data_IF_924762831115
#
_entry.id   IF_924762831115
#
_cell.length_a   1.000
_cell.length_b   1.000
_cell.length_c   1.000
_cell.angle_alpha   90.00
_cell.angle_beta   90.00
_cell.angle_gamma   90.00
#
_symmetry.space_group_name_H-M   'P 1'
#
loop_
_entity.id
_entity.type
_entity.pdbx_description
1 polymer ?
#
# COMPACT_ATOMS: atom_id res chain seq x y z
N UNK A 1 24.10 -20.26 -18.17
CA UNK A 1 23.16 -20.04 -18.87
C UNK A 1 21.58 -18.95 -17.99
N UNK A 2 21.36 -18.28 -17.57
CA UNK A 2 20.86 -17.35 -17.31
C UNK A 2 19.35 -17.51 -17.48
N UNK A 3 18.24 -18.47 -16.36
CA UNK A 3 16.73 -18.39 -17.37
C UNK A 3 16.06 -16.83 -16.81
N UNK A 4 15.71 -16.50 -18.69
CA UNK A 4 14.45 -16.02 -18.56
C UNK A 4 13.55 -15.81 -17.70
N UNK A 5 13.30 -15.27 -16.66
CA UNK A 5 12.28 -15.22 -15.76
C UNK A 5 11.22 -14.51 -16.55
N UNK A 6 9.87 -14.98 -16.52
CA UNK A 6 8.55 -13.81 -17.18
C UNK A 6 8.53 -13.42 -15.77
N UNK A 7 8.59 -12.53 -15.53
CA UNK A 7 8.41 -11.77 -14.57
C UNK A 7 7.33 -10.74 -14.79
N UNK A 8 5.98 -10.62 -13.88
CA UNK A 8 4.88 -10.09 -13.63
C UNK A 8 5.03 -8.80 -13.18
N UNK A 9 6.10 -7.92 -14.39
CA UNK A 9 6.36 -6.84 -14.10
C UNK A 9 6.54 -5.81 -12.97
N UNK A 10 6.77 -6.29 -12.03
CA UNK A 10 7.25 -5.69 -10.73
C UNK A 10 8.84 -5.31 -11.06
N UNK A 11 8.93 -4.06 -9.82
CA UNK A 11 10.15 -2.66 -10.10
C UNK A 11 10.01 -2.19 -10.68
N UNK A 12 11.52 -1.12 -11.53
CA UNK A 12 11.30 0.21 -11.43
C UNK A 12 10.38 0.02 -12.76
N UNK A 13 10.21 -0.89 -13.65
CA UNK A 13 8.96 -0.76 -15.18
C UNK A 13 8.08 -0.66 -14.48
N UNK A 14 7.26 -0.42 -13.53
CA UNK A 14 6.00 -0.15 -12.99
C UNK A 14 6.00 1.39 -13.04
N UNK A 15 6.91 2.18 -12.64
CA UNK A 15 6.85 3.55 -12.41
C UNK A 15 6.54 4.40 -13.85
N UNK A 16 5.22 5.13 -13.75
CA UNK A 16 4.82 5.84 -15.04
C UNK A 16 3.61 4.79 -15.25
N UNK A 17 3.01 3.55 -14.84
CA UNK A 17 2.12 2.72 -15.02
C UNK A 17 0.74 3.22 -13.66
N UNK A 18 -0.65 3.10 -14.09
CA UNK A 18 -2.03 3.01 -13.21
C UNK A 18 -2.01 1.80 -12.62
N UNK A 19 -2.72 2.10 -11.50
CA UNK A 19 -3.06 0.49 -10.67
C UNK A 19 -4.30 1.52 -10.01
N UNK A 20 -5.03 0.50 -10.25
CA UNK A 20 -6.52 0.17 -10.11
C UNK A 20 -6.33 -0.56 -8.76
N UNK A 21 -7.03 -0.33 -7.42
CA UNK A 21 -7.46 -0.62 -6.34
C UNK A 21 -8.68 -0.55 -5.63
N UNK A 22 -9.82 -1.83 -5.82
CA UNK A 22 -10.85 -1.46 -5.74
C UNK A 22 -11.32 -0.16 -6.00
N UNK A 23 -11.82 1.19 -5.54
CA UNK A 23 -12.77 2.06 -5.90
C UNK A 23 -11.30 2.84 -5.79
N UNK A 24 -10.11 3.11 -5.83
CA UNK A 24 -9.15 4.21 -5.99
C UNK A 24 -8.69 3.74 -7.09
N UNK A 25 -8.19 4.66 -7.97
CA UNK A 25 -7.03 5.26 -9.15
C UNK A 25 -5.93 5.20 -8.97
N UNK A 26 -4.51 4.56 -8.64
CA UNK A 26 -3.28 5.31 -8.18
C UNK A 26 -2.15 5.90 -9.46
N UNK A 27 -1.23 6.53 -9.72
CA UNK A 27 -0.27 6.01 -10.36
C UNK A 27 1.23 6.16 -10.00
N UNK A 28 2.10 5.53 -10.39
CA UNK A 28 2.98 4.98 -9.65
C UNK A 28 4.00 5.98 -10.04
N UNK A 29 4.71 6.59 -8.90
CA UNK A 29 5.42 8.00 -9.49
C UNK A 29 7.20 7.69 -9.17
N UNK A 30 7.52 6.78 -8.24
CA UNK A 30 8.49 5.96 -8.11
C UNK A 30 8.53 4.71 -7.49
N UNK A 31 9.82 4.15 -7.56
CA UNK A 31 10.22 2.85 -6.63
C UNK A 31 10.73 3.90 -5.13
N UNK A 32 10.62 3.41 -4.06
CA UNK A 32 11.02 3.77 -2.55
C UNK A 32 11.67 2.18 -1.33
N UNK A 33 11.15 1.29 -2.21
CA UNK A 33 12.21 0.68 -1.48
C UNK A 33 11.56 -1.27 -2.55
N UNK A 34 12.74 -1.92 -2.04
CA UNK A 34 12.64 -3.22 -2.42
C UNK A 34 13.04 -4.58 -0.97
N UNK A 35 12.19 -5.26 -0.97
CA UNK A 35 12.29 -6.22 0.15
C UNK A 35 11.85 -7.87 -0.04
N UNK A 36 12.89 -8.97 -0.30
CA UNK A 36 12.09 -10.29 -0.78
C UNK A 36 11.43 -10.54 -1.72
N UNK A 37 10.16 -9.79 -1.77
CA UNK A 37 9.36 -10.68 -2.66
C UNK A 37 8.25 -9.04 -2.88
N UNK A 38 8.24 -8.50 -2.30
CA UNK A 38 7.81 -7.05 -1.76
C UNK A 38 8.24 -5.62 -2.65
N UNK A 39 8.14 -4.93 -3.27
CA UNK A 39 8.62 -3.65 -3.91
C UNK A 39 7.17 -2.65 -2.91
N UNK A 40 7.92 -1.32 -2.57
CA UNK A 40 7.17 -0.45 -2.26
C UNK A 40 7.43 1.33 -3.06
N UNK A 41 5.95 1.62 -3.83
CA UNK A 41 6.25 3.03 -4.42
C UNK A 41 5.34 4.16 -3.86
N UNK A 42 5.96 5.02 -3.96
CA UNK A 42 5.61 6.22 -3.98
C UNK A 42 4.13 6.12 -4.94
N UNK A 43 2.88 6.56 -4.90
CA UNK A 43 1.79 6.55 -6.10
C UNK A 43 1.20 7.86 -5.17
N UNK A 44 0.58 8.45 -6.37
CA UNK A 44 -0.53 9.73 -6.52
C UNK A 44 -1.95 9.23 -6.38
N UNK A 45 -2.58 9.69 -6.17
CA UNK A 45 -3.87 9.54 -6.17
C UNK A 45 -4.38 10.40 -7.29
N UNK A 46 -5.38 9.15 -8.16
CA UNK A 46 -6.05 10.04 -8.95
C UNK A 46 -7.58 10.43 -9.31
N UNK A 47 -8.42 10.11 -7.93
CA UNK A 47 -8.96 10.55 -7.85
C UNK A 47 -9.65 11.71 -7.87
N UNK A 48 -10.34 12.36 -8.82
CA UNK A 48 -10.78 14.13 -9.21
C UNK A 48 -11.60 14.42 -7.86
N UNK A 49 -11.48 14.98 -6.97
CA UNK A 49 -11.99 15.71 -5.94
C UNK A 49 -12.92 15.02 -4.58
N UNK A 50 -13.23 13.98 -4.77
CA UNK A 50 -13.64 13.00 -4.09
C UNK A 50 -12.55 12.25 -3.01
N UNK A 51 -11.84 13.05 -1.97
CA UNK A 51 -11.05 12.47 -1.33
C UNK A 51 -11.25 11.16 -0.31
N UNK A 52 -9.96 10.43 -0.28
CA UNK A 52 -10.28 8.94 0.67
C UNK A 52 -10.01 10.11 2.20
N UNK A 53 -10.99 10.28 2.49
CA UNK A 53 -11.18 11.23 4.47
C UNK A 53 -11.78 12.66 4.02
N UNK A 54 -13.37 12.66 3.42
CA UNK A 54 -13.89 13.69 3.33
C UNK A 54 -14.50 13.50 4.95
N UNK A 55 -14.21 13.74 6.08
CA UNK A 55 -15.54 13.87 7.19
C UNK A 55 -16.89 15.10 6.92
N UNK A 56 -18.19 14.23 7.04
CA UNK A 56 -19.10 14.83 6.76
C UNK A 56 -19.14 15.59 7.77
N UNK A 57 -18.68 17.39 7.22
CA UNK A 57 -19.28 18.17 7.56
C UNK A 57 -20.51 18.62 7.94
N UNK A 58 -21.31 17.84 9.28
CA UNK A 58 -22.62 18.10 9.76
C UNK A 58 -22.83 20.05 10.31
N UNK A 59 -23.90 20.72 9.44
CA UNK A 59 -24.42 21.80 9.31
C UNK A 59 -24.41 22.37 10.42
N UNK A 60 -23.29 23.68 10.71
CA UNK A 60 -23.89 24.44 11.80
C UNK A 60 -23.95 26.01 10.95
N UNK A 61 -25.06 26.61 11.32
CA UNK A 61 -25.28 28.10 10.67
C UNK A 61 -24.07 28.94 11.59
N UNK A 62 -23.68 30.04 10.48
CA UNK A 62 -23.00 31.47 10.89
C UNK A 62 -22.23 31.82 12.16
N UNK A 63 -20.75 31.99 11.97
CA UNK A 63 -20.73 33.90 12.42
C UNK A 63 -19.79 34.16 12.23
N UNK A 64 -19.60 35.28 12.11
CA UNK A 64 -17.78 35.71 11.15
C UNK A 64 -16.96 36.34 12.42
N UNK A 65 -15.89 35.98 12.20
CA UNK A 65 -14.59 36.32 12.67
C UNK A 65 -13.14 35.70 12.34
N UNK A 66 -12.44 37.43 12.14
CA UNK A 66 -11.29 37.02 11.36
C UNK A 66 -9.96 37.00 11.80
N UNK A 67 -9.47 35.73 11.27
CA UNK A 67 -7.93 35.62 11.10
C UNK A 67 -7.07 34.24 10.83
N UNK A 68 -6.29 34.33 10.12
CA UNK A 68 -5.52 33.53 9.59
C UNK A 68 -5.50 32.64 8.39
N UNK A 69 -5.21 33.16 7.01
CA UNK A 69 -4.86 32.64 6.15
C UNK A 69 -4.13 30.99 6.36
N UNK A 70 -5.04 29.90 6.52
CA UNK A 70 -4.83 28.15 6.70
C UNK A 70 -5.24 28.68 4.78
N UNK A 71 -3.98 28.29 4.33
CA UNK A 71 -4.52 28.15 2.33
C UNK A 71 -4.84 26.27 2.60
N UNK A 72 -6.35 26.67 2.54
CA UNK A 72 -7.72 25.36 2.37
C UNK A 72 -7.58 25.54 0.61
N UNK A 73 -6.56 24.70 0.25
CA UNK A 73 -6.21 24.64 -1.38
C UNK A 73 -6.68 23.24 -1.54
N UNK A 74 -7.81 22.94 -1.95
CA UNK A 74 -8.76 22.22 -2.85
C UNK A 74 -7.99 21.88 -4.10
N UNK A 75 -8.09 20.50 -3.90
CA UNK A 75 -7.17 19.50 -4.89
C UNK A 75 -6.04 19.35 -4.55
N UNK A 76 -5.63 18.89 -3.68
CA UNK A 76 -4.61 18.34 -3.08
C UNK A 76 -4.30 16.88 -3.63
N UNK A 77 -2.95 16.84 -4.73
CA UNK A 77 -2.34 15.82 -5.05
C UNK A 77 -1.83 14.81 -3.90
N UNK A 78 -2.82 13.49 -4.03
CA UNK A 78 -2.16 12.93 -2.13
C UNK A 78 -1.36 12.04 -2.48
N UNK A 79 -0.70 12.33 -2.30
CA UNK A 79 0.66 11.12 -2.55
C UNK A 79 0.68 10.14 -1.17
N UNK A 80 0.93 8.83 -1.44
CA UNK A 80 0.24 7.65 -1.28
C UNK A 80 1.32 6.60 -0.96
N UNK A 81 1.21 5.69 -0.45
CA UNK A 81 2.35 4.65 -0.81
C UNK A 81 1.73 3.31 -1.16
N UNK A 82 1.82 2.63 -1.94
CA UNK A 82 1.49 1.43 -2.54
C UNK A 82 2.52 0.54 -2.42
N UNK A 83 2.75 -1.06 -1.08
CA UNK A 83 3.39 -1.95 -1.11
C UNK A 83 2.75 -2.64 -2.28
N UNK A 84 3.56 -3.69 -2.65
CA UNK A 84 2.77 -4.47 -3.79
C UNK A 84 3.70 -5.79 -3.56
N UNK A 85 3.18 -6.97 -3.16
CA UNK A 85 3.81 -8.10 -2.97
C UNK A 85 3.94 -9.49 -3.75
N UNK A 86 4.45 -10.16 -4.47
CA UNK A 86 4.52 -11.36 -5.07
C UNK A 86 4.01 -12.40 -4.44
N UNK A 87 3.20 -13.62 -4.50
CA UNK A 87 2.72 -14.70 -4.02
C UNK A 87 2.90 -15.60 -4.82
N UNK A 88 3.75 -16.44 -4.04
CA UNK A 88 4.74 -17.64 -4.36
C UNK A 88 4.18 -18.91 -3.70
N UNK A 89 3.48 -18.53 -2.18
CA UNK A 89 3.15 -19.96 -1.95
C UNK A 89 2.22 -19.62 -1.20
N UNK A 90 1.40 -20.82 -0.47
CA UNK A 90 0.44 -20.38 0.42
C UNK A 90 0.71 -20.20 1.80
N UNK A 91 1.93 -19.88 1.88
CA UNK A 91 2.46 -19.16 3.50
C UNK A 91 2.87 -17.61 3.12
N UNK A 92 3.34 -17.16 1.96
CA UNK A 92 3.31 -15.93 1.65
C UNK A 92 1.93 -15.35 1.93
N UNK A 93 0.72 -15.89 0.98
CA UNK A 93 -0.21 -15.20 0.96
C UNK A 93 -1.09 -15.52 2.71
N UNK A 94 -0.69 -16.36 3.18
CA UNK A 94 -1.05 -16.31 4.78
C UNK A 94 -0.43 -14.84 5.15
N UNK A 95 0.71 -15.07 5.25
CA UNK A 95 1.63 -13.50 5.79
C UNK A 95 0.97 -12.57 5.12
N UNK A 96 0.67 -12.20 4.02
CA UNK A 96 0.03 -10.74 3.56
C UNK A 96 -1.05 -10.76 4.09
N UNK A 97 -2.02 -11.66 4.27
CA UNK A 97 -3.15 -11.68 4.77
C UNK A 97 -2.96 -11.10 6.25
N UNK A 98 -2.49 -11.66 6.98
CA UNK A 98 -2.12 -11.57 8.62
C UNK A 98 -1.94 -9.69 8.62
N UNK A 99 -0.79 -9.86 7.61
CA UNK A 99 -0.24 -7.96 7.91
C UNK A 99 -1.23 -7.32 7.39
N UNK A 100 -2.08 -7.26 6.55
CA UNK A 100 -3.58 -6.59 6.54
C UNK A 100 -4.17 -6.51 7.03
N UNK A 101 -4.59 -7.62 7.51
CA UNK A 101 -5.89 -7.36 8.62
C UNK A 101 -5.40 -7.00 9.84
N UNK A 102 -3.90 -7.55 10.43
CA UNK A 102 -3.16 -6.33 11.64
C UNK A 102 -3.11 -4.81 11.28
N UNK A 103 -2.86 -4.19 10.14
CA UNK A 103 -2.92 -3.16 9.94
C UNK A 103 -4.35 -2.49 9.88
N UNK A 104 -5.34 -3.33 9.02
CA UNK A 104 -6.38 -2.59 9.43
C UNK A 104 -7.36 -2.32 10.41
N UNK A 105 -6.68 -2.86 12.12
CA UNK A 105 -7.50 -2.95 12.99
C UNK A 105 -6.69 -1.71 13.90
N UNK A 106 -5.32 -1.12 13.23
CA UNK A 106 -4.41 -0.12 13.85
C UNK A 106 -4.76 0.93 13.24
N UNK A 107 -5.23 2.29 14.63
CA UNK A 107 -5.77 3.43 14.06
C UNK A 107 -5.07 4.50 15.21
N UNK A 108 -3.92 4.82 15.08
CA UNK A 108 -3.45 5.35 16.22
C UNK A 108 -2.21 6.55 15.34
N UNK A 109 -1.78 7.65 16.04
CA UNK A 109 -1.35 8.80 15.37
C UNK A 109 0.50 8.32 15.05
N UNK A 110 0.69 7.54 15.81
CA UNK A 110 2.02 6.47 15.60
C UNK A 110 2.42 5.56 14.66
N UNK A 111 1.41 5.06 14.33
CA UNK A 111 1.31 3.97 13.40
C UNK A 111 0.77 4.03 12.35
N UNK A 112 1.24 3.66 10.93
CA UNK A 112 1.16 4.01 9.71
C UNK A 112 -0.71 3.72 9.31
N UNK A 113 -1.26 4.81 8.86
CA UNK A 113 -2.23 4.22 8.81
C UNK A 113 -2.69 3.47 6.82
N UNK A 114 -3.36 2.04 7.35
CA UNK A 114 -3.58 1.93 6.09
C UNK A 114 -5.24 2.10 5.32
N UNK A 115 -4.93 2.31 4.30
CA UNK A 115 -6.70 2.91 3.57
C UNK A 115 -6.97 1.93 3.01
N UNK A 116 -6.21 0.90 2.22
CA UNK A 116 -7.06 0.07 1.49
C UNK A 116 -6.07 -1.28 0.97
N UNK A 117 -6.56 -2.04 0.80
CA UNK A 117 -6.24 -3.44 0.24
C UNK A 117 -6.97 -4.63 -0.22
N UNK A 118 -6.19 -5.16 -1.08
CA UNK A 118 -6.23 -6.22 -2.39
C UNK A 118 -5.06 -6.97 -2.95
N UNK A 119 -6.53 -8.16 -3.45
CA UNK A 119 -5.97 -9.12 -4.14
C UNK A 119 -5.69 -9.06 -5.76
N UNK A 120 -4.78 -9.52 -6.48
CA UNK A 120 -4.81 -9.15 -8.32
C UNK A 120 -4.33 -10.40 -8.64
N UNK A 121 -4.32 -11.14 -9.89
CA UNK A 121 -3.66 -11.69 -10.77
C UNK A 121 -3.62 -10.70 -11.75
N UNK A 122 -2.68 -10.18 -12.16
CA UNK A 122 -2.20 -9.07 -13.47
C UNK A 122 -2.95 -10.53 -14.49
N UNK A 123 -3.49 -9.97 -15.61
CA UNK A 123 -3.77 -10.59 -16.67
C UNK A 123 -2.58 -10.22 -17.13
N UNK A 124 -2.07 -10.89 -18.09
CA UNK A 124 -0.97 -11.23 -19.30
C UNK A 124 -1.88 -10.62 -20.42
N UNK A 125 -1.90 -9.31 -20.87
CA UNK A 125 -2.38 -8.63 -22.15
C UNK A 125 -2.01 -9.91 -23.50
N UNK A 126 -3.00 -10.45 -23.65
CA UNK A 126 -3.52 -11.21 -24.66
C UNK A 126 -4.95 -10.32 -25.72
N UNK A 127 -4.62 -10.22 -26.51
CA UNK A 127 -5.38 -9.36 -27.07
C UNK A 127 -6.89 -9.75 -27.39
N UNK A 128 -7.81 -8.81 -27.11
CA UNK A 128 -9.33 -9.23 -27.10
C UNK A 128 -10.50 -9.45 -26.64
N UNK A 129 -11.21 -9.30 -26.43
CA UNK A 129 -12.51 -9.41 -25.55
C UNK A 129 -13.29 -8.86 -24.93
N UNK A 130 -14.54 -7.84 -25.26
CA UNK A 130 -15.14 -7.46 -23.58
C UNK A 130 -15.50 -9.08 -22.63
N UNK A 131 -15.79 -8.24 -21.79
CA UNK A 131 -16.06 -9.22 -20.44
C UNK A 131 -16.00 -8.58 -19.35
N UNK A 132 -17.21 -8.37 -18.57
CA UNK A 132 -16.64 -7.61 -16.81
C UNK A 132 -15.65 -8.54 -16.23
N UNK A 133 -15.00 -7.53 -14.83
CA UNK A 133 -14.94 -8.56 -13.94
C UNK A 133 -15.46 -9.11 -13.16
N UNK A 134 -15.44 -10.38 -12.96
CA UNK A 134 -15.56 -11.47 -11.80
C UNK A 134 -14.70 -11.48 -10.55
N UNK A 135 -15.35 -10.36 -9.43
CA UNK A 135 -14.54 -10.08 -8.14
C UNK A 135 -14.85 -11.82 -7.36
N UNK A 136 -14.32 -13.03 -7.59
CA UNK A 136 -14.37 -13.73 -7.27
C UNK A 136 -14.48 -14.26 -5.09
N UNK A 137 -15.40 -13.79 -4.84
CA UNK A 137 -16.24 -13.46 -3.58
C UNK A 137 -15.64 -14.98 -2.99
N UNK A 138 -14.99 -15.15 -1.52
CA UNK A 138 -14.65 -16.18 -1.10
C UNK A 138 -15.85 -16.27 0.03
N UNK A 139 -17.15 -16.37 -0.43
CA UNK A 139 -18.14 -17.39 0.33
C UNK A 139 -17.91 -19.39 0.83
N UNK A 140 -18.01 -19.39 2.25
CA UNK A 140 -18.13 -19.99 2.57
C UNK A 140 -19.14 -21.68 2.07
N UNK A 141 -18.91 -22.52 2.17
CA UNK A 141 -20.04 -23.92 2.30
C UNK A 141 -19.39 -25.39 2.44
N UNK A 142 -19.81 -25.69 3.46
CA UNK A 142 -19.43 -27.24 3.82
C UNK A 142 -19.86 -28.16 2.81
N UNK A 143 -19.27 -29.28 2.26
CA UNK A 143 -19.32 -30.19 1.63
C UNK A 143 -18.28 -31.29 1.74
N UNK A 144 -18.08 -32.18 2.12
CA UNK A 144 -17.16 -33.68 2.12
C UNK A 144 -16.92 -34.28 0.58
N UNK A 145 -16.05 -34.21 0.22
CA UNK A 145 -15.66 -34.85 -0.79
C UNK A 145 -13.87 -35.11 -1.04
N UNK A 146 -13.69 -36.94 -0.46
CA UNK A 146 -11.97 -37.60 -0.74
C UNK A 146 -11.97 -37.71 -1.78
N UNK A 147 -11.11 -37.03 -2.28
CA UNK A 147 -10.47 -36.71 -3.82
C UNK A 147 -8.64 -36.85 -3.66
N UNK A 148 -8.21 -38.12 -4.34
CA UNK A 148 -6.66 -37.91 -4.25
C UNK A 148 -5.87 -37.01 -5.11
N UNK A 149 -4.59 -36.58 -4.60
CA UNK A 149 -3.42 -36.57 -5.10
C UNK A 149 -3.41 -35.35 -6.46
N UNK A 150 -3.90 -34.15 -6.04
CA UNK A 150 -3.70 -33.46 -7.24
C UNK A 150 -2.13 -32.55 -7.25
N UNK A 151 -1.98 -33.04 -8.23
CA UNK A 151 -0.38 -32.62 -8.99
C UNK A 151 -0.62 -31.25 -9.30
N UNK A 152 0.32 -30.28 -8.71
CA UNK A 152 0.49 -28.88 -9.21
C UNK A 152 0.13 -28.86 -10.44
N UNK A 153 -1.35 -28.16 -10.67
CA UNK A 153 -1.69 -27.83 -12.38
C UNK A 153 -0.26 -26.39 -12.40
N UNK A 154 -0.21 -26.54 -13.49
CA UNK A 154 1.35 -25.95 -13.90
C UNK A 154 0.29 -24.35 -14.65
N UNK A 155 -0.25 -22.94 -13.74
CA UNK A 155 -0.69 -22.31 -14.23
C UNK A 155 0.11 -22.13 -15.79
N UNK A 156 -0.96 -21.80 -16.61
CA UNK A 156 -0.71 -21.74 -18.20
C UNK A 156 -0.98 -20.32 -18.30
N UNK A 157 0.14 -19.56 -18.44
CA UNK A 157 0.20 -18.22 -18.67
C UNK A 157 1.36 -17.55 -16.89
N UNK A 158 2.10 -17.69 -17.06
CA UNK A 158 2.99 -17.61 -15.59
C UNK A 158 2.91 -16.41 -14.96
N UNK A 159 2.02 -16.01 -14.58
CA UNK A 159 1.21 -14.76 -13.96
C UNK A 159 0.97 -14.84 -12.63
N UNK A 160 1.45 -14.20 -11.77
CA UNK A 160 1.96 -14.47 -10.16
C UNK A 160 0.57 -13.43 -9.05
N UNK A 161 0.30 -14.47 -8.59
CA UNK A 161 -1.16 -13.23 -7.48
C UNK A 161 0.19 -12.54 -6.95
N UNK A 162 -0.64 -11.19 -6.89
CA UNK A 162 -0.22 -9.66 -6.28
C UNK A 162 -1.05 -9.76 -4.84
N UNK A 163 -0.74 -9.46 -3.40
CA UNK A 163 -1.26 -8.77 -2.62
C UNK A 163 -0.67 -7.18 -2.40
N UNK A 164 -1.61 -6.19 -2.41
CA UNK A 164 -1.50 -4.48 -2.83
C UNK A 164 -2.23 -4.38 -1.29
N UNK A 165 -1.25 -3.16 -0.73
CA UNK A 165 -1.61 -2.58 0.66
C UNK A 165 -1.30 -1.10 0.04
N UNK A 166 -2.45 -0.23 -0.15
CA UNK A 166 -2.08 1.24 0.14
C UNK A 166 -1.97 2.12 1.67
N UNK A 167 -1.26 2.63 1.81
CA UNK A 167 -0.84 3.18 2.92
C UNK A 167 -0.81 4.93 3.15
N UNK A 168 -0.78 5.58 4.07
CA UNK A 168 -0.32 7.20 4.09
C UNK A 168 1.12 6.92 3.64
N UNK A 169 1.72 8.49 3.18
CA UNK A 169 3.01 8.82 2.80
C UNK A 169 3.51 9.86 4.03
N UNK A 170 5.04 9.13 4.64
CA UNK A 170 5.40 9.85 5.72
C UNK A 170 6.77 10.44 4.86
N UNK A 171 6.53 11.91 4.75
CA UNK A 171 7.25 12.90 3.64
C UNK A 171 8.84 12.82 4.45
N UNK A 172 8.99 12.65 5.82
CA UNK A 172 9.99 12.31 6.24
C UNK A 172 10.75 11.62 6.30
N UNK A 173 10.55 10.34 5.50
CA UNK A 173 11.68 9.14 5.90
C UNK A 173 11.84 8.78 6.61
N UNK A 174 12.97 7.62 5.93
CA UNK A 174 12.95 6.42 7.27
C UNK A 174 13.99 7.09 8.16
N UNK A 175 13.58 6.68 9.64
CA UNK A 175 14.88 7.18 10.27
C UNK A 175 16.14 7.13 10.27
N UNK A 176 16.40 5.77 9.73
CA UNK A 176 17.83 5.82 9.26
C UNK A 176 18.73 7.00 8.35
N UNK A 177 17.35 7.90 7.61
CA UNK A 177 18.54 8.16 6.61
C UNK A 177 18.77 9.69 7.03
N UNK A 178 18.02 10.23 7.94
CA UNK A 178 17.89 11.24 9.11
C UNK A 178 19.09 10.81 9.89
N UNK A 179 19.57 9.76 10.62
CA UNK A 179 20.44 9.51 11.70
C UNK A 179 21.78 9.58 10.19
N UNK A 180 21.93 9.01 9.24
CA UNK A 180 23.10 8.91 8.19
C UNK A 180 23.46 10.61 7.28
N UNK A 181 22.94 11.14 7.57
CA UNK A 181 22.35 12.57 7.32
C UNK A 181 23.12 13.51 8.56
N UNK A 182 22.61 12.84 9.66
CA UNK A 182 23.36 13.88 10.76
C UNK A 182 24.86 13.60 11.06
N UNK A 183 25.46 12.11 10.87
CA UNK A 183 26.32 11.81 11.11
C UNK A 183 27.23 12.05 9.62
N UNK A 184 26.58 12.18 8.65
CA UNK A 184 27.12 13.12 7.50
C UNK A 184 27.43 14.71 7.79
N UNK A 185 26.81 15.09 8.54
CA UNK A 185 27.03 16.43 9.01
C UNK A 185 28.02 16.66 10.16
N UNK A 186 28.35 15.45 11.02
CA UNK A 186 28.88 15.78 12.18
C UNK A 186 27.85 16.01 13.51
N UNK A 187 26.65 15.71 13.00
CA UNK A 187 25.57 15.98 14.20
C UNK A 187 25.08 14.99 14.66
N UNK A 188 24.36 15.30 15.82
CA UNK A 188 23.84 14.07 16.75
C UNK A 188 22.28 14.73 17.05
N UNK A 189 21.64 13.74 17.17
CA UNK A 189 19.98 14.05 18.33
C UNK A 189 20.28 14.57 19.38
N UNK A 190 20.11 15.57 19.81
CA UNK A 190 19.51 16.15 21.02
C UNK A 190 18.98 15.70 21.77
N UNK A 191 19.31 15.77 23.21
CA UNK A 191 18.65 14.82 24.21
C UNK A 191 16.59 14.96 23.85
N UNK A 192 16.09 15.98 23.66
CA UNK A 192 14.97 16.36 23.60
C UNK A 192 14.31 15.39 22.26
N UNK A 193 15.16 16.09 21.17
CA UNK A 193 14.78 15.39 19.97
C UNK A 193 14.30 13.60 20.43
N UNK A 194 15.35 13.10 21.11
CA UNK A 194 15.74 11.86 20.72
C UNK A 194 14.70 11.46 21.70
N UNK A 195 14.19 11.31 23.05
CA UNK A 195 13.34 11.55 23.97
C UNK A 195 11.70 11.57 23.33
N UNK A 196 11.26 12.77 22.40
CA UNK A 196 9.93 12.22 21.70
C UNK A 196 10.29 11.14 20.45
N UNK A 197 11.02 11.32 19.93
CA UNK A 197 11.08 10.25 18.88
C UNK A 197 10.92 8.77 19.92
N UNK A 198 11.60 8.14 20.86
CA UNK A 198 11.65 7.39 21.37
C UNK A 198 10.16 7.03 21.89
N UNK A 199 9.62 8.40 22.35
CA UNK A 199 8.20 8.35 23.07
C UNK A 199 7.15 7.84 22.01
N UNK A 200 7.52 8.10 21.02
CA UNK A 200 6.40 8.15 19.78
C UNK A 200 6.73 6.32 19.05
N UNK A 201 7.58 5.93 19.52
CA UNK A 201 7.52 4.61 19.10
C UNK A 201 7.36 3.44 20.32
N UNK A 202 7.96 4.09 21.45
CA UNK A 202 6.90 3.80 22.51
C UNK A 202 5.65 3.42 22.48
N UNK A 203 4.76 4.85 22.48
CA UNK A 203 3.14 4.50 21.89
C UNK A 203 3.01 3.76 20.79
N UNK A 204 3.55 3.41 19.77
CA UNK A 204 3.45 2.77 18.61
C UNK A 204 3.45 0.70 19.10
N UNK A 205 4.63 0.97 19.93
CA UNK A 205 4.16 -0.77 20.46
C UNK A 205 3.48 -0.92 21.79
N UNK A 206 2.58 0.26 22.16
CA UNK A 206 2.03 0.18 23.34
C UNK A 206 0.59 -0.07 22.94
N UNK A 207 0.51 0.19 21.97
CA UNK A 207 -0.78 0.08 20.98
C UNK A 207 -1.23 -0.98 20.58
#
# INVERSE_FOLDING_TARGET
MPEAGGGGGLGPQLVGEKISLNNTVVNVMRLLGEGGFSFVYLVKDMSDGAGIGSIPASGGDGMNGSSSQSSGGLGQNQYLVLKITSIHSRQQRDIAEKEAKLLSRLSHPSIVQMFDTCYRTPQSEGRGGHGGLVANVLGGGSGGGSGLGGSGSPLVGGVRPQHLILMEYCEGGHALDVCNRMSASGQKFDLPSLVIAFGQICNAVSY
#
